data_IF_388423486421
#
_entry.id   IF_388423486421
#
_cell.length_a   1.000
_cell.length_b   1.000
_cell.length_c   1.000
_cell.angle_alpha   90.00
_cell.angle_beta   90.00
_cell.angle_gamma   90.00
#
_symmetry.space_group_name_H-M   'P 1'
#
loop_
_entity.id
_entity.type
_entity.pdbx_description
1 polymer ?
#
# COMPACT_ATOMS: atom_id res chain seq x y z
N UNK A 1 19.47 -13.40 49.72
CA UNK A 1 20.06 -11.84 48.22
C UNK A 1 19.97 -13.01 47.33
N UNK A 2 18.53 -13.33 46.72
CA UNK A 2 18.18 -14.20 45.55
C UNK A 2 19.07 -13.21 44.34
N UNK A 3 19.92 -13.59 43.23
CA UNK A 3 20.46 -13.36 42.40
C UNK A 3 19.07 -13.05 41.32
N UNK A 4 19.45 -11.61 40.53
CA UNK A 4 18.24 -11.13 39.75
C UNK A 4 18.73 -11.67 38.61
N UNK A 5 18.33 -12.70 38.01
CA UNK A 5 18.63 -13.12 36.62
C UNK A 5 18.06 -12.45 35.60
N UNK A 6 19.31 -12.22 34.56
CA UNK A 6 19.09 -11.59 33.78
C UNK A 6 17.79 -11.75 32.54
N UNK A 7 16.65 -11.10 32.21
CA UNK A 7 16.26 -11.46 31.20
C UNK A 7 16.41 -10.84 30.11
N UNK A 8 16.83 -12.22 29.44
CA UNK A 8 17.47 -12.50 28.04
C UNK A 8 16.65 -11.84 26.72
N UNK A 9 16.61 -10.67 26.11
CA UNK A 9 15.97 -10.18 25.25
C UNK A 9 16.09 -10.79 24.12
N UNK A 10 15.72 -12.07 23.61
CA UNK A 10 15.41 -12.41 22.52
C UNK A 10 14.96 -11.61 21.54
N UNK A 11 16.53 -10.69 20.62
CA UNK A 11 16.03 -10.01 19.57
C UNK A 11 16.78 -10.90 18.37
N UNK A 12 16.33 -11.93 18.47
CA UNK A 12 17.06 -12.81 17.27
C UNK A 12 16.26 -13.21 16.15
N UNK A 13 15.76 -11.75 15.24
CA UNK A 13 15.70 -12.04 14.03
C UNK A 13 16.96 -11.64 13.32
N UNK A 14 17.40 -13.19 12.52
CA UNK A 14 18.12 -12.99 11.38
C UNK A 14 18.42 -11.46 10.73
N UNK A 15 19.13 -10.64 10.36
CA UNK A 15 19.57 -9.72 9.44
C UNK A 15 19.16 -10.23 8.82
N UNK A 16 18.42 -11.63 7.78
CA UNK A 16 18.26 -11.72 6.39
C UNK A 16 16.30 -11.45 6.60
N UNK A 17 15.69 -11.93 7.67
CA UNK A 17 14.46 -11.51 7.77
C UNK A 17 14.30 -10.22 7.93
N UNK A 18 15.19 -9.45 8.45
CA UNK A 18 14.59 -7.44 8.53
C UNK A 18 14.93 -7.00 7.32
N UNK A 19 15.82 -7.42 6.27
CA UNK A 19 16.18 -7.03 5.45
C UNK A 19 14.58 -7.11 4.48
N UNK A 20 14.12 -8.83 4.60
CA UNK A 20 12.67 -9.51 3.74
C UNK A 20 11.88 -8.79 4.51
N UNK A 21 11.45 -8.25 5.44
CA UNK A 21 10.38 -7.66 5.99
C UNK A 21 10.29 -6.05 5.18
N UNK A 22 11.48 -5.15 4.95
CA UNK A 22 11.55 -3.81 4.78
C UNK A 22 11.31 -3.95 3.24
N UNK A 23 11.94 -4.78 2.23
CA UNK A 23 11.81 -4.87 1.10
C UNK A 23 9.99 -5.56 1.29
N UNK A 24 9.26 -6.24 1.85
CA UNK A 24 8.02 -6.47 1.78
C UNK A 24 7.12 -5.69 1.72
N UNK A 25 7.47 -4.87 2.61
CA UNK A 25 6.83 -3.48 3.38
C UNK A 25 6.69 -2.61 2.30
N UNK A 26 8.05 -1.77 1.87
CA UNK A 26 8.21 -0.83 0.44
C UNK A 26 7.77 -1.27 -0.49
N UNK A 27 7.48 -2.78 -0.86
CA UNK A 27 7.17 -2.94 -1.98
C UNK A 27 5.58 -2.91 -1.94
N UNK A 28 4.82 -3.29 -0.94
CA UNK A 28 3.52 -3.46 -0.82
C UNK A 28 2.75 -1.96 -0.77
N UNK A 29 3.59 -0.98 -0.28
CA UNK A 29 3.24 0.73 -0.50
C UNK A 29 3.20 1.15 -1.56
N UNK A 30 4.34 0.73 -2.21
CA UNK A 30 4.71 0.74 -3.27
C UNK A 30 3.51 0.47 -4.76
N UNK A 31 3.26 -0.55 -4.51
CA UNK A 31 2.17 -1.33 -5.34
C UNK A 31 0.67 -0.69 -4.96
N UNK A 32 0.54 -0.23 -4.00
CA UNK A 32 -0.65 0.30 -3.15
C UNK A 32 -0.62 1.51 -4.21
N UNK A 33 0.23 2.62 -3.89
CA UNK A 33 0.70 3.66 -4.33
C UNK A 33 0.18 4.35 -6.73
N UNK A 34 0.65 2.63 -6.71
CA UNK A 34 1.10 2.28 -8.35
C UNK A 34 -0.25 1.87 -8.60
N UNK A 35 -0.81 1.18 -7.97
CA UNK A 35 -2.59 1.24 -8.58
C UNK A 35 -3.72 2.25 -8.10
N UNK A 36 -3.12 3.01 -7.16
CA UNK A 36 -4.09 4.25 -6.94
C UNK A 36 -3.83 5.17 -8.01
N UNK A 37 -2.44 5.53 -8.56
CA UNK A 37 -2.16 6.96 -9.68
C UNK A 37 -2.58 6.00 -10.97
N UNK A 38 -2.46 4.52 -11.28
CA UNK A 38 -2.98 4.17 -12.59
C UNK A 38 -4.74 4.45 -12.37
N UNK A 39 -4.89 4.00 -11.44
CA UNK A 39 -6.62 4.39 -11.44
C UNK A 39 -7.02 5.92 -11.30
N UNK A 40 -6.23 6.50 -10.71
CA UNK A 40 -6.12 8.15 -11.13
C UNK A 40 -5.93 8.63 -12.39
N UNK A 41 -4.74 7.87 -13.28
CA UNK A 41 -4.97 8.56 -14.27
C UNK A 41 -5.58 7.85 -15.63
N UNK A 42 -6.46 6.93 -15.10
CA UNK A 42 -7.34 5.75 -16.17
C UNK A 42 -8.76 6.39 -15.87
N UNK A 43 -8.93 6.65 -14.41
CA UNK A 43 -10.54 7.16 -14.32
C UNK A 43 -11.29 7.64 -14.86
N UNK A 44 -10.51 8.90 -15.53
CA UNK A 44 -11.25 9.90 -16.70
C UNK A 44 -12.07 9.17 -17.96
N UNK A 45 -10.82 8.46 -18.41
CA UNK A 45 -11.51 7.45 -19.46
C UNK A 45 -12.11 6.40 -19.30
N UNK A 46 -12.09 5.60 -17.98
CA UNK A 46 -13.28 4.89 -17.66
C UNK A 46 -14.46 4.98 -17.24
N UNK A 47 -14.62 6.02 -17.29
CA UNK A 47 -15.88 7.24 -16.45
C UNK A 47 -16.43 7.41 -18.13
N UNK A 48 -16.07 7.82 -18.73
CA UNK A 48 -16.48 8.03 -20.64
C UNK A 48 -16.54 7.14 -21.02
N UNK A 49 -16.17 5.66 -21.03
CA UNK A 49 -16.75 4.70 -21.62
C UNK A 49 -18.01 4.08 -20.67
N UNK A 50 -17.86 4.01 -19.55
CA UNK A 50 -18.64 2.98 -18.83
C UNK A 50 -19.88 3.98 -18.13
N UNK A 51 -19.70 5.39 -17.91
CA UNK A 51 -20.90 6.01 -17.05
C UNK A 51 -20.74 7.43 -18.03
N UNK A 52 -21.25 7.40 -19.36
CA UNK A 52 -21.14 8.57 -20.70
C UNK A 52 -22.35 9.42 -19.74
N UNK A 53 -21.64 10.64 -19.64
CA UNK A 53 -22.88 12.30 -19.25
C UNK A 53 -22.45 13.27 -19.57
N UNK A 54 -23.23 14.05 -19.98
CA UNK A 54 -23.07 15.44 -20.54
C UNK A 54 -21.88 16.08 -19.84
N UNK A 55 -21.68 16.28 -18.70
CA UNK A 55 -20.27 16.42 -17.99
C UNK A 55 -19.36 15.85 -17.62
N UNK A 56 -18.30 15.89 -18.36
CA UNK A 56 -17.00 14.92 -17.70
C UNK A 56 -16.62 14.73 -16.65
N UNK A 57 -17.35 16.03 -15.26
CA UNK A 57 -17.25 15.60 -14.17
C UNK A 57 -17.93 15.15 -13.39
N UNK A 58 -19.02 14.87 -14.25
CA UNK A 58 -20.18 14.18 -13.42
C UNK A 58 -19.70 12.57 -13.86
N UNK A 59 -19.80 12.33 -14.90
CA UNK A 59 -19.37 10.84 -15.43
C UNK A 59 -17.62 10.82 -14.68
N UNK A 60 -17.21 11.15 -14.12
CA UNK A 60 -15.79 10.65 -13.35
C UNK A 60 -16.28 10.72 -12.12
N UNK A 61 -17.57 11.15 -11.36
CA UNK A 61 -18.19 11.21 -9.95
C UNK A 61 -19.29 9.83 -10.24
N UNK A 62 -19.71 9.03 -11.27
CA UNK A 62 -20.25 8.23 -11.06
C UNK A 62 -19.38 6.90 -11.33
N UNK A 63 -17.87 6.96 -11.17
CA UNK A 63 -17.02 5.93 -10.99
C UNK A 63 -16.90 5.78 -9.98
N UNK A 64 -17.14 6.34 -8.45
CA UNK A 64 -16.73 6.46 -7.06
C UNK A 64 -17.78 5.93 -6.91
#
# INVERSE_FOLDING_TARGET
>A
MNPTEPIAGTSGGSPMTRAAAVLRVTSGNFLEQFDFFLFGFYATSISKVFFPSTSEFASLMLTF
#
